data_IF_605925087298
#
_entry.id   IF_605925087298
#
_cell.length_a   1.000
_cell.length_b   1.000
_cell.length_c   1.000
_cell.angle_alpha   90.00
_cell.angle_beta   90.00
_cell.angle_gamma   90.00
#
_symmetry.space_group_name_H-M   'P 1'
#
loop_
_entity.id
_entity.type
_entity.pdbx_description
1 polymer ?
#
# COMPACT_ATOMS: atom_id res chain seq x y z
N UNK A 1 -0.89 -24.28 0.80
CA UNK A 1 -0.39 -23.04 1.39
C UNK A 1 -1.22 -21.89 0.74
N UNK A 2 -1.62 -21.11 1.51
CA UNK A 2 -2.03 -20.12 1.28
C UNK A 2 -1.27 -18.68 0.66
N UNK A 3 -1.82 -18.35 -0.54
CA UNK A 3 -0.50 -17.02 -0.96
C UNK A 3 -1.07 -16.08 -0.78
N UNK A 4 -0.78 -15.38 0.45
CA UNK A 4 -0.50 -13.89 0.86
C UNK A 4 -0.94 -12.82 -0.33
N UNK A 5 -0.51 -12.54 -1.54
CA UNK A 5 -0.36 -12.21 -2.90
C UNK A 5 -2.27 -12.47 -3.24
N UNK A 6 -2.87 -13.36 -3.12
CA UNK A 6 -4.01 -13.80 -3.23
C UNK A 6 -4.87 -12.47 -2.58
N UNK A 7 -4.96 -12.39 -1.62
CA UNK A 7 -5.68 -12.01 -0.65
C UNK A 7 -5.66 -10.73 -1.47
N UNK A 8 -4.79 -10.03 -1.92
CA UNK A 8 -4.32 -8.53 -2.32
C UNK A 8 -5.53 -8.20 -3.31
N UNK A 9 -5.66 -9.17 -3.66
CA UNK A 9 -6.79 -9.18 -5.02
C UNK A 9 -8.29 -8.34 -4.83
N UNK A 10 -8.53 -9.08 -3.36
CA UNK A 10 -9.56 -8.70 -2.62
C UNK A 10 -9.76 -7.31 -1.64
N UNK A 11 -8.43 -6.76 -1.78
CA UNK A 11 -8.76 -5.56 -1.36
C UNK A 11 -8.67 -4.07 -1.93
N UNK A 12 -9.66 -3.06 -0.86
CA UNK A 12 -10.45 -1.74 -1.87
C UNK A 12 -10.00 -1.58 -2.90
N UNK A 13 -10.30 -0.44 -3.83
CA UNK A 13 -9.54 -0.23 -4.97
C UNK A 13 -8.45 0.99 -4.45
N UNK A 14 -8.55 1.72 -2.96
CA UNK A 14 -7.51 2.46 -2.85
C UNK A 14 -7.56 1.97 -1.02
N UNK A 15 -6.34 2.14 -1.09
CA UNK A 15 -6.08 1.93 0.85
C UNK A 15 -5.30 3.07 1.32
N UNK A 16 -5.55 3.17 2.71
CA UNK A 16 -5.01 4.13 3.62
C UNK A 16 -3.45 3.75 3.77
N UNK A 17 -2.67 5.08 4.36
CA UNK A 17 -1.27 4.27 4.63
C UNK A 17 -1.35 3.13 5.81
N UNK A 18 -2.25 3.27 6.81
CA UNK A 18 -2.18 2.20 7.98
C UNK A 18 -2.56 0.37 7.37
N UNK A 19 -3.10 1.17 6.09
CA UNK A 19 -3.43 -0.43 5.69
C UNK A 19 -2.26 -0.91 5.67
N UNK A 20 -1.35 -0.74 4.86
CA UNK A 20 -0.03 -1.13 4.31
C UNK A 20 0.98 -1.48 5.37
N UNK A 21 0.44 -1.09 6.39
CA UNK A 21 1.05 -1.72 7.96
C UNK A 21 1.35 -3.25 8.17
N UNK A 22 0.16 -3.43 8.13
CA UNK A 22 -0.36 -5.34 8.35
C UNK A 22 0.20 -5.74 6.73
N UNK A 23 0.01 -5.18 5.92
CA UNK A 23 0.21 -5.93 4.54
C UNK A 23 1.47 -6.44 3.80
N UNK A 24 2.25 -5.31 4.19
CA UNK A 24 4.06 -5.54 4.13
C UNK A 24 4.86 -5.96 5.55
N UNK A 25 3.80 -6.05 6.73
CA UNK A 25 5.16 -6.20 7.99
C UNK A 25 5.39 -4.85 8.56
N UNK A 26 5.17 -4.08 8.48
CA UNK A 26 6.01 -2.95 8.67
C UNK A 26 5.81 -1.32 9.64
N UNK A 27 6.49 -0.75 10.38
CA UNK A 27 5.80 -0.18 11.22
C UNK A 27 5.36 1.30 10.26
N UNK A 28 4.44 2.42 11.00
CA UNK A 28 4.03 3.24 10.90
C UNK A 28 4.95 4.64 9.52
N UNK A 29 6.27 4.48 10.65
CA UNK A 29 7.42 5.32 9.81
C UNK A 29 7.78 4.70 8.57
N UNK A 30 7.80 3.12 8.73
CA UNK A 30 8.48 2.95 7.16
C UNK A 30 7.45 3.02 6.04
N UNK A 31 5.99 2.86 6.58
CA UNK A 31 4.69 2.65 5.65
C UNK A 31 4.85 4.22 4.69
N UNK A 32 5.09 5.52 5.86
CA UNK A 32 4.82 6.76 5.02
C UNK A 32 6.12 6.95 5.02
N UNK A 33 7.85 6.23 4.66
CA UNK A 33 8.43 6.61 4.13
C UNK A 33 8.28 5.77 2.23
N UNK A 34 7.90 4.85 2.64
CA UNK A 34 7.68 3.93 1.31
C UNK A 34 7.00 5.19 0.24
N UNK A 35 5.76 6.02 1.21
CA UNK A 35 5.01 6.94 0.24
C UNK A 35 5.95 8.05 -0.11
N UNK A 36 6.55 8.52 0.95
CA UNK A 36 7.25 10.03 0.23
C UNK A 36 8.28 9.93 -0.65
N UNK A 37 8.50 8.50 -0.43
CA UNK A 37 10.43 8.39 -1.45
C UNK A 37 9.40 8.40 -2.42
N UNK A 38 8.83 8.14 -2.98
CA UNK A 38 7.32 7.61 -3.95
C UNK A 38 8.15 5.70 -4.71
N UNK A 39 8.47 5.33 -3.60
CA UNK A 39 8.50 3.68 -4.31
C UNK A 39 7.52 3.36 -4.58
N UNK A 40 6.11 3.88 -3.35
CA UNK A 40 4.53 3.26 -3.80
C UNK A 40 3.87 4.75 -4.29
N UNK A 41 3.35 4.29 -5.19
CA UNK A 41 2.70 5.96 -6.08
C UNK A 41 1.57 5.81 -5.14
N UNK A 42 0.88 7.61 -5.09
CA UNK A 42 0.00 7.84 -4.28
C UNK A 42 -0.86 8.70 -4.59
N UNK A 43 -2.36 8.87 -4.31
CA UNK A 43 -3.02 10.10 -4.57
C UNK A 43 -3.41 10.91 -3.18
N UNK A 44 -3.37 12.05 -3.41
CA UNK A 44 -3.97 13.01 -2.21
C UNK A 44 -4.93 13.44 -2.51
N UNK A 45 -5.82 13.16 -1.49
CA UNK A 45 -7.56 13.59 -1.88
C UNK A 45 -7.57 14.15 -0.70
N UNK A 46 -7.66 15.75 -0.73
CA UNK A 46 -7.85 16.59 0.31
C UNK A 46 -6.77 16.63 1.14
N UNK A 47 -7.13 16.21 2.05
CA UNK A 47 -6.02 15.94 3.70
C UNK A 47 -5.07 14.39 4.00
N UNK A 48 -6.16 13.62 2.98
CA UNK A 48 -6.09 12.14 2.90
C UNK A 48 -5.27 11.81 1.79
N UNK A 49 -4.22 10.90 2.35
CA UNK A 49 -3.22 9.98 1.23
C UNK A 49 -4.05 8.63 0.82
N UNK A 50 -4.41 8.01 -0.27
CA UNK A 50 -4.74 7.20 -0.74
C UNK A 50 -3.87 6.59 -1.67
N UNK A 51 -4.25 5.17 -1.43
CA UNK A 51 -2.54 4.38 -2.29
C UNK A 51 -3.68 3.75 -3.31
N UNK A 52 -3.48 3.65 -4.49
CA UNK A 52 -3.81 3.00 -5.42
C UNK A 52 -3.90 1.62 -4.96
N UNK A 53 -4.77 0.00 -5.26
CA UNK A 53 -4.37 -1.30 -4.86
C UNK A 53 -3.30 -1.38 -5.74
N UNK A 54 -3.55 -0.92 -7.20
CA UNK A 54 -2.11 -1.02 -8.44
C UNK A 54 -1.12 -1.17 -8.10
N UNK A 55 -1.08 -0.17 -7.57
CA UNK A 55 0.46 0.89 -7.07
C UNK A 55 1.14 -0.19 -6.23
N UNK A 56 0.31 -0.75 -5.16
CA UNK A 56 0.92 -1.66 -4.18
C UNK A 56 1.34 -2.87 -5.44
N UNK A 57 0.54 -3.57 -5.89
CA UNK A 57 0.56 -4.57 -6.41
C UNK A 57 1.98 -4.49 -6.95
N UNK A 58 1.77 -3.10 -7.76
CA UNK A 58 3.33 -3.24 -8.68
C UNK A 58 4.60 -2.52 -8.06
N UNK A 59 4.34 -2.09 -6.74
CA UNK A 59 5.37 -2.12 -5.61
C UNK A 59 5.95 -3.66 -5.45
N UNK A 60 4.71 -4.39 -5.06
CA UNK A 60 5.46 -5.88 -4.89
C UNK A 60 5.90 -6.80 -5.84
N UNK A 61 5.89 -6.46 -7.21
CA UNK A 61 6.03 -7.43 -8.54
C UNK A 61 7.61 -7.07 -8.48
N UNK A 62 8.00 -5.67 -7.80
CA UNK A 62 9.81 -5.24 -8.44
C UNK A 62 10.70 -6.41 -7.57
#
# INVERSE_FOLDING_TARGET
>A
MENKYRDLQGLPVTLRVEDLMPILGIGRNAAYELIRSGQIRSIRIGQQIRIPRDALLDFLRK
#
